data_IF_608596285695
#
_entry.id   IF_608596285695
#
_cell.length_a   1.000
_cell.length_b   1.000
_cell.length_c   1.000
_cell.angle_alpha   90.00
_cell.angle_beta   90.00
_cell.angle_gamma   90.00
#
_symmetry.space_group_name_H-M   'P 1'
#
loop_
_entity.id
_entity.type
_entity.pdbx_description
1 polymer ?
#
# COMPACT_ATOMS: atom_id res chain seq x y z
N UNK A 1 9.20 -11.29 14.05
CA UNK A 1 8.03 -10.61 13.45
C UNK A 1 9.13 -10.24 12.09
N UNK A 2 9.04 -11.17 10.82
CA UNK A 2 9.63 -10.97 9.45
C UNK A 2 9.40 -9.41 8.54
N UNK A 3 10.47 -8.40 9.23
CA UNK A 3 11.00 -7.77 8.48
C UNK A 3 11.52 -7.58 6.99
N UNK A 4 10.20 -8.29 6.11
CA UNK A 4 10.49 -8.30 4.66
C UNK A 4 10.46 -7.23 3.99
N UNK A 5 10.95 -6.74 2.97
CA UNK A 5 11.26 -5.36 2.17
C UNK A 5 9.67 -5.07 1.63
N UNK A 6 9.16 -3.66 2.01
CA UNK A 6 7.79 -3.75 1.93
C UNK A 6 7.55 -3.04 0.76
N UNK A 7 8.46 -3.35 -0.23
CA UNK A 7 8.76 -3.37 -2.02
C UNK A 7 8.26 -4.45 -2.76
N UNK A 8 8.04 -5.37 -1.37
CA UNK A 8 7.86 -6.87 -2.66
C UNK A 8 6.93 -7.42 -2.09
N UNK A 9 6.47 -9.21 -2.87
CA UNK A 9 5.88 -10.21 -1.95
C UNK A 9 4.05 -9.52 -2.29
N UNK A 10 3.65 -11.06 -1.39
CA UNK A 10 2.33 -10.62 -1.74
C UNK A 10 1.34 -9.38 -1.65
N UNK A 11 0.12 -9.62 -2.59
CA UNK A 11 -0.44 -7.98 -2.55
C UNK A 11 0.08 -7.44 -3.88
N UNK A 12 1.14 -7.65 -4.32
CA UNK A 12 1.40 -6.86 -5.42
C UNK A 12 1.89 -5.71 -5.66
N UNK A 13 2.94 -5.01 -4.37
CA UNK A 13 3.06 -3.85 -4.03
C UNK A 13 3.44 -3.02 -5.06
N UNK A 14 2.55 -2.05 -5.66
CA UNK A 14 3.14 -1.30 -6.93
C UNK A 14 3.11 -0.02 -6.37
N UNK A 15 4.15 0.97 -6.92
CA UNK A 15 4.56 2.23 -6.42
C UNK A 15 3.11 3.17 -7.17
N UNK A 16 3.06 4.09 -6.84
CA UNK A 16 1.84 5.09 -6.98
C UNK A 16 2.70 6.55 -7.69
N UNK A 17 1.53 7.19 -8.84
CA UNK A 17 2.23 8.29 -9.76
C UNK A 17 1.62 9.40 -9.40
N UNK A 18 1.86 10.59 -10.05
CA UNK A 18 1.49 11.68 -10.13
C UNK A 18 1.09 12.46 -8.53
N UNK A 19 -0.28 12.70 -8.33
CA UNK A 19 -0.30 13.56 -6.43
C UNK A 19 0.50 12.46 -5.85
N UNK A 20 0.17 11.07 -6.14
CA UNK A 20 0.53 10.26 -5.19
C UNK A 20 1.77 9.53 -4.89
N UNK A 21 2.79 10.45 -5.64
CA UNK A 21 4.31 9.75 -6.17
C UNK A 21 4.67 9.66 -5.28
N UNK A 22 6.10 8.50 -4.61
CA UNK A 22 6.50 8.39 -3.46
C UNK A 22 5.65 7.61 -2.20
N UNK A 23 4.42 6.99 -2.60
CA UNK A 23 3.31 5.89 -1.97
C UNK A 23 3.47 4.97 -2.86
N UNK A 24 3.37 3.75 -1.69
CA UNK A 24 2.93 2.34 -2.73
C UNK A 24 1.61 1.91 -2.13
N UNK A 25 0.95 1.08 -3.04
CA UNK A 25 -0.13 0.70 -2.91
C UNK A 25 0.22 -0.71 -2.94
N UNK A 26 -0.75 -1.56 -2.06
CA UNK A 26 -0.96 -3.16 -1.95
C UNK A 26 -2.03 -3.65 -2.05
N UNK A 27 -2.43 -4.96 -2.19
CA UNK A 27 -3.41 -5.36 -2.15
C UNK A 27 -3.54 -5.86 -0.98
N UNK A 28 -4.70 -6.14 -0.36
CA UNK A 28 -5.17 -6.99 0.99
C UNK A 28 -6.29 -7.75 1.27
N UNK A 29 -7.36 -6.98 -0.09
CA UNK A 29 -8.13 -8.29 -0.73
C UNK A 29 -8.36 -8.25 -1.72
N UNK A 30 -8.89 -8.88 -2.61
CA UNK A 30 -9.50 -8.40 -4.40
C UNK A 30 -9.83 -6.95 -4.30
N UNK A 31 -10.75 -6.40 -3.19
CA UNK A 31 -11.19 -4.89 -3.49
C UNK A 31 -10.06 -4.07 -3.20
N UNK A 32 -9.69 -4.10 -1.48
CA UNK A 32 -9.68 -3.14 -0.96
C UNK A 32 -7.62 -3.47 -0.96
N UNK A 33 -7.15 -2.17 -0.89
CA UNK A 33 -5.78 -1.51 -1.06
C UNK A 33 -5.56 -1.05 0.53
N UNK A 34 -4.24 -1.39 0.54
CA UNK A 34 -3.10 -0.51 2.06
C UNK A 34 -2.39 0.17 1.01
N UNK A 35 -2.83 1.78 1.13
CA UNK A 35 -1.76 2.47 0.78
C UNK A 35 -0.81 3.20 2.23
N UNK A 36 0.36 2.89 1.75
CA UNK A 36 1.95 3.33 2.64
C UNK A 36 2.78 3.67 1.94
N UNK A 37 3.84 4.23 3.31
CA UNK A 37 5.25 4.58 2.61
C UNK A 37 5.90 4.07 3.89
N UNK A 38 7.24 3.93 3.28
CA UNK A 38 8.13 3.18 4.38
C UNK A 38 9.72 3.83 4.48
N UNK A 39 10.13 4.13 5.20
CA UNK A 39 11.48 3.63 5.75
C UNK A 39 12.73 2.67 5.95
N UNK A 40 13.76 3.01 6.75
CA UNK A 40 14.48 2.34 7.55
C UNK A 40 14.13 1.65 8.31
N UNK A 41 13.12 2.70 9.11
CA UNK A 41 12.70 2.66 10.44
C UNK A 41 10.91 2.32 10.48
N UNK A 42 10.43 3.12 9.81
CA UNK A 42 8.55 2.88 10.05
C UNK A 42 8.10 2.60 8.63
N UNK A 43 7.05 2.08 8.96
CA UNK A 43 6.13 2.03 7.79
C UNK A 43 5.19 3.10 8.21
N UNK A 44 5.03 3.78 7.39
CA UNK A 44 3.95 5.03 7.20
C UNK A 44 2.08 4.44 6.52
N UNK A 45 1.21 4.26 7.16
CA UNK A 45 0.08 3.80 6.87
C UNK A 45 -0.79 5.40 6.46
N UNK A 46 -1.61 5.37 5.35
CA UNK A 46 -2.15 6.67 5.22
C UNK A 46 -3.76 6.28 4.57
N UNK A 47 -3.87 5.47 4.32
CA UNK A 47 -5.12 5.00 3.97
C UNK A 47 -4.96 3.39 4.02
N UNK A 48 -6.26 2.40 4.39
CA UNK A 48 -6.34 1.26 4.34
C UNK A 48 -8.00 0.90 4.00
N UNK A 49 -8.31 0.30 2.95
CA UNK A 49 -9.68 -0.05 2.44
C UNK A 49 -10.01 0.55 0.84
N UNK A 50 -11.44 0.30 0.05
CA UNK A 50 -11.61 0.56 -0.39
C UNK A 50 -12.56 -0.05 -1.42
N UNK A 51 -14.21 0.35 -1.38
CA UNK A 51 -14.92 0.73 -2.29
C UNK A 51 -15.50 2.33 -2.30
N UNK A 52 -15.51 3.16 -3.29
CA UNK A 52 -16.32 4.38 -3.28
C UNK A 52 -17.62 3.78 -3.87
N UNK A 53 -17.46 2.67 -5.09
CA UNK A 53 -18.24 2.58 -5.70
C UNK A 53 -19.49 1.77 -5.25
N UNK A 54 -19.61 1.03 -4.19
CA UNK A 54 -21.07 0.64 -3.88
C UNK A 54 -22.01 2.23 -3.71
N UNK A 55 -22.70 2.30 -5.05
CA UNK A 55 -24.17 2.99 -4.94
C UNK A 55 -25.13 1.71 -4.87
#
# INVERSE_FOLDING_TARGET
MLRGDPSTGTGKPEKLKHNLAGLWSRRISQKDRLIYKFDENYIYVFAIGGHYLDH
#
